data_IF_573087547299
#
_entry.id   IF_573087547299
#
_cell.length_a   1.000
_cell.length_b   1.000
_cell.length_c   1.000
_cell.angle_alpha   90.00
_cell.angle_beta   90.00
_cell.angle_gamma   90.00
#
_symmetry.space_group_name_H-M   'P 1'
#
loop_
_entity.id
_entity.type
_entity.pdbx_description
1 polymer ?
#
# COMPACT_ATOMS: atom_id res chain seq x y z
N UNK A 1 24.86 97.91 -59.45
CA UNK A 1 26.15 97.70 -58.78
C UNK A 1 26.02 96.72 -57.14
N UNK A 2 26.06 95.46 -57.35
CA UNK A 2 26.88 94.86 -55.96
C UNK A 2 26.72 94.25 -54.86
N UNK A 3 25.74 93.81 -54.47
CA UNK A 3 26.58 92.21 -54.23
C UNK A 3 27.20 91.75 -53.03
N UNK A 4 26.47 91.14 -52.15
CA UNK A 4 26.93 89.84 -50.93
C UNK A 4 27.88 90.36 -50.00
N UNK A 5 28.12 89.21 -48.87
CA UNK A 5 27.87 88.48 -48.50
C UNK A 5 27.27 88.31 -46.83
N UNK A 6 26.49 86.83 -47.01
CA UNK A 6 26.77 85.29 -46.68
C UNK A 6 27.07 84.88 -45.48
N UNK A 7 26.05 84.11 -45.13
CA UNK A 7 26.18 82.80 -44.58
C UNK A 7 25.14 82.62 -43.06
N UNK A 8 24.74 81.23 -43.14
CA UNK A 8 24.53 79.99 -43.72
C UNK A 8 24.49 79.03 -43.09
N UNK A 9 23.11 77.98 -42.94
CA UNK A 9 22.82 76.55 -42.27
C UNK A 9 22.58 76.25 -40.60
N UNK A 10 21.04 76.50 -40.47
CA UNK A 10 20.21 74.66 -41.76
C UNK A 10 19.97 73.90 -40.82
N UNK A 11 18.58 73.40 -40.77
CA UNK A 11 17.80 72.46 -40.40
C UNK A 11 18.03 71.20 -40.02
N UNK A 12 17.67 70.24 -39.19
CA UNK A 12 17.65 69.14 -38.74
C UNK A 12 16.72 68.71 -37.38
N UNK A 13 15.05 68.12 -38.15
CA UNK A 13 14.42 67.31 -36.96
C UNK A 13 15.46 66.40 -36.77
N UNK A 14 15.29 65.82 -35.20
CA UNK A 14 14.69 64.15 -34.92
C UNK A 14 14.29 64.45 -33.39
N UNK A 15 12.97 63.97 -32.95
CA UNK A 15 12.47 63.03 -32.43
C UNK A 15 13.50 63.07 -31.11
N UNK A 16 12.96 63.40 -30.45
CA UNK A 16 12.67 62.96 -28.68
C UNK A 16 11.51 62.82 -28.38
N UNK A 17 11.00 61.54 -28.98
CA UNK A 17 10.13 60.69 -28.42
C UNK A 17 10.23 60.12 -27.07
N UNK A 18 9.68 60.34 -26.29
CA UNK A 18 8.88 59.85 -25.16
C UNK A 18 10.01 58.91 -24.67
N UNK A 19 11.04 59.06 -23.56
CA UNK A 19 11.71 57.97 -22.66
C UNK A 19 10.47 57.68 -21.50
N UNK A 20 8.91 57.30 -21.30
CA UNK A 20 9.15 56.69 -20.84
C UNK A 20 9.90 55.62 -20.48
N UNK A 21 10.65 55.60 -19.21
CA UNK A 21 11.08 53.85 -18.67
C UNK A 21 10.03 53.13 -18.00
N UNK A 22 9.64 52.54 -19.39
CA UNK A 22 8.56 51.38 -19.38
C UNK A 22 9.90 50.30 -18.55
N UNK A 23 10.01 50.25 -17.57
CA UNK A 23 10.28 49.06 -16.75
C UNK A 23 9.02 47.99 -17.04
N UNK A 24 9.25 47.13 -18.04
CA UNK A 24 8.45 46.06 -18.27
C UNK A 24 8.16 45.21 -16.51
N UNK A 25 8.12 45.90 -15.62
CA UNK A 25 7.01 44.58 -14.71
C UNK A 25 6.79 43.89 -14.88
N UNK A 26 7.90 42.30 -15.62
CA UNK A 26 7.22 41.48 -15.91
C UNK A 26 6.35 40.57 -14.71
N UNK A 27 5.22 41.12 -14.61
CA UNK A 27 4.33 40.29 -13.59
C UNK A 27 4.47 38.57 -14.26
N UNK A 28 5.55 38.03 -13.06
CA UNK A 28 5.81 36.42 -13.16
C UNK A 28 4.21 36.56 -12.14
N UNK A 29 3.32 35.76 -13.12
CA UNK A 29 2.15 34.81 -12.77
C UNK A 29 2.65 34.21 -11.58
N UNK A 30 2.76 33.85 -10.88
CA UNK A 30 3.13 32.64 -9.53
C UNK A 30 1.48 32.05 -9.71
N UNK A 31 1.42 31.20 -10.22
CA UNK A 31 -0.04 30.28 -10.28
C UNK A 31 0.52 30.23 -8.62
N UNK A 32 -0.63 30.23 -8.29
CA UNK A 32 -0.69 29.44 -6.95
C UNK A 32 -0.27 28.07 -6.48
N UNK A 33 0.12 27.51 -5.46
CA UNK A 33 0.57 26.43 -4.94
C UNK A 33 -0.44 25.41 -5.31
N UNK A 34 -1.34 24.58 -5.95
CA UNK A 34 -2.52 23.69 -5.94
C UNK A 34 -2.34 23.17 -4.31
N UNK A 35 -3.80 23.51 -4.03
CA UNK A 35 -4.21 23.28 -3.28
C UNK A 35 -5.13 21.48 -2.91
N UNK A 36 -4.84 20.63 -1.92
CA UNK A 36 -5.80 19.39 -2.28
C UNK A 36 -7.09 19.71 -1.99
N UNK A 37 -7.93 18.81 -2.65
CA UNK A 37 -9.53 18.98 -2.40
C UNK A 37 -9.95 18.29 -1.66
N UNK A 38 -9.22 17.39 -0.60
CA UNK A 38 -9.63 16.26 0.22
C UNK A 38 -10.16 17.01 1.58
N UNK A 39 -11.24 16.60 1.82
CA UNK A 39 -12.12 17.17 3.01
C UNK A 39 -11.97 16.10 4.34
N UNK A 40 -10.89 16.41 5.09
CA UNK A 40 -10.89 16.07 6.39
C UNK A 40 -11.18 16.66 7.86
N UNK A 41 -12.11 16.44 8.19
CA UNK A 41 -12.42 17.03 9.67
C UNK A 41 -12.38 15.80 10.77
N UNK A 42 -11.40 15.94 11.59
CA UNK A 42 -11.14 14.79 12.18
C UNK A 42 -12.21 14.16 13.71
N UNK A 43 -12.97 15.23 14.03
CA UNK A 43 -14.18 15.28 15.06
C UNK A 43 -14.93 14.69 14.32
N UNK A 44 -15.16 14.46 13.00
CA UNK A 44 -16.45 14.06 12.43
C UNK A 44 -16.25 12.53 11.65
N UNK A 45 -14.98 11.88 11.84
CA UNK A 45 -14.43 10.71 11.05
C UNK A 45 -15.26 9.80 12.10
N UNK A 46 -15.72 8.51 11.30
CA UNK A 46 -15.92 8.32 10.16
C UNK A 46 -16.83 8.60 9.53
N UNK A 47 -16.79 9.22 8.24
CA UNK A 47 -17.73 10.34 7.50
C UNK A 47 -19.00 8.80 6.93
N UNK A 48 -20.09 9.54 6.66
CA UNK A 48 -21.06 7.82 6.29
C UNK A 48 -20.86 7.91 4.82
N UNK A 49 -20.66 8.28 3.60
CA UNK A 49 -19.63 8.19 2.64
C UNK A 49 -18.23 8.40 2.33
N UNK A 50 -18.16 7.59 0.83
CA UNK A 50 -16.48 7.39 0.82
C UNK A 50 -16.30 8.87 0.02
N UNK A 51 -16.89 9.68 -0.77
CA UNK A 51 -17.15 10.53 -1.58
C UNK A 51 -16.60 11.82 -0.51
N UNK A 52 -17.47 12.04 0.68
CA UNK A 52 -17.54 12.92 1.38
C UNK A 52 -15.80 13.37 1.75
N UNK A 53 -14.81 12.76 1.50
CA UNK A 53 -13.76 12.57 1.57
C UNK A 53 -12.78 13.67 0.74
N UNK A 54 -13.35 13.30 -0.93
CA UNK A 54 -13.08 14.09 -1.75
C UNK A 54 -11.84 13.37 -2.13
N UNK A 55 -11.12 12.14 -2.34
CA UNK A 55 -9.72 11.50 -2.60
C UNK A 55 -9.63 11.21 -4.27
N UNK A 56 -10.79 10.99 -4.96
CA UNK A 56 -10.58 10.70 -6.20
C UNK A 56 -11.46 11.99 -7.21
N UNK A 57 -10.82 12.26 -8.28
CA UNK A 57 -11.31 12.96 -9.14
C UNK A 57 -12.21 12.27 -10.34
N UNK A 58 -13.28 12.58 -10.79
CA UNK A 58 -14.66 11.68 -11.97
C UNK A 58 -15.23 11.16 -11.14
N UNK A 59 -15.14 9.73 -11.74
CA UNK A 59 -16.11 8.74 -11.61
C UNK A 59 -14.98 7.42 -10.23
N UNK A 60 -15.24 7.55 -9.19
CA UNK A 60 -14.73 7.25 -8.06
C UNK A 60 -14.03 5.64 -8.39
N UNK A 61 -14.63 4.92 -8.98
CA UNK A 61 -14.58 3.58 -9.16
C UNK A 61 -13.21 3.55 -10.11
N UNK A 62 -13.18 4.87 -10.65
CA UNK A 62 -11.85 4.97 -11.75
C UNK A 62 -10.58 4.70 -11.05
N UNK A 63 -10.33 4.66 -9.39
CA UNK A 63 -9.99 4.99 -8.44
C UNK A 63 -8.52 6.57 -8.88
N UNK A 64 -8.87 7.56 -9.93
CA UNK A 64 -7.97 8.76 -10.23
C UNK A 64 -7.90 9.52 -9.14
N UNK A 65 -6.71 10.17 -8.40
CA UNK A 65 -6.65 10.36 -7.22
C UNK A 65 -6.42 11.80 -7.65
N UNK A 66 -6.88 12.69 -6.95
CA UNK A 66 -6.82 14.06 -6.02
C UNK A 66 -5.74 15.09 -6.29
N UNK A 67 -5.01 16.07 -6.38
CA UNK A 67 -3.79 16.53 -6.37
C UNK A 67 -3.60 16.27 -4.46
N UNK A 68 -2.48 15.64 -4.38
CA UNK A 68 -2.59 15.64 -2.49
C UNK A 68 -2.73 14.05 -2.57
N UNK A 69 -3.21 13.32 -3.06
CA UNK A 69 -3.72 11.67 -2.58
C UNK A 69 -2.41 10.97 -3.51
N UNK A 70 -1.30 11.28 -3.04
CA UNK A 70 -0.16 9.59 -3.80
C UNK A 70 -0.59 8.49 -3.81
N UNK A 71 -0.85 7.56 -4.98
CA UNK A 71 -0.53 6.60 -5.09
C UNK A 71 0.80 5.67 -4.75
N UNK A 72 0.43 4.85 -3.84
CA UNK A 72 2.12 3.90 -3.39
C UNK A 72 1.39 2.69 -4.19
N UNK A 73 2.19 1.76 -3.69
CA UNK A 73 2.57 0.01 -3.85
C UNK A 73 3.23 -0.61 -3.09
N UNK A 74 2.83 -1.55 -2.42
CA UNK A 74 3.24 -2.91 -1.38
C UNK A 74 4.43 -3.83 -2.56
N UNK A 75 5.47 -3.58 -2.60
CA UNK A 75 6.44 -5.19 -2.99
C UNK A 75 6.06 -6.04 -3.70
N UNK A 76 5.75 -7.10 -1.87
CA UNK A 76 5.30 -7.92 -1.60
C UNK A 76 3.88 -7.86 -1.53
N UNK A 77 2.13 -8.18 -2.50
CA UNK A 77 1.35 -8.17 -2.02
C UNK A 77 0.53 -9.37 -1.65
N UNK A 78 -0.06 -8.66 -0.49
CA UNK A 78 -1.24 -9.18 0.73
C UNK A 78 -1.92 -10.13 -0.21
N UNK A 79 -2.22 -11.59 -0.21
CA UNK A 79 -3.10 -12.07 -0.77
C UNK A 79 -4.58 -11.77 0.35
N UNK A 80 -5.42 -11.85 -0.73
CA UNK A 80 -6.99 -11.43 -0.26
C UNK A 80 -7.91 -11.68 -1.11
N UNK A 81 -8.00 -13.16 -1.42
CA UNK A 81 -9.15 -14.19 -2.62
C UNK A 81 -8.88 -13.53 -3.63
N UNK A 82 -7.66 -13.39 -4.33
CA UNK A 82 -7.08 -12.70 -5.32
C UNK A 82 -7.78 -11.38 -6.06
N UNK A 83 -8.35 -10.67 -4.82
CA UNK A 83 -8.82 -9.16 -5.33
C UNK A 83 -7.41 -8.59 -5.44
N UNK A 84 -7.83 -7.33 -6.24
CA UNK A 84 -6.73 -6.63 -6.63
C UNK A 84 -6.76 -5.41 -5.64
N UNK A 85 -5.68 -4.57 -5.02
CA UNK A 85 -5.75 -3.57 -3.92
C UNK A 85 -4.74 -2.24 -4.96
N UNK A 86 -5.69 -1.54 -4.70
CA UNK A 86 -5.07 -0.03 -4.71
C UNK A 86 -4.83 0.66 -3.79
N UNK A 87 -3.50 1.12 -3.51
CA UNK A 87 -3.39 1.81 -2.29
C UNK A 87 -2.85 3.15 -2.28
N UNK A 88 -3.15 4.35 -1.67
CA UNK A 88 -2.64 5.81 -1.55
C UNK A 88 -2.56 6.37 -0.25
N UNK A 89 -1.88 7.32 -0.24
CA UNK A 89 -1.53 7.60 0.92
C UNK A 89 -2.02 9.82 0.73
N UNK A 90 -2.34 10.44 1.86
CA UNK A 90 -2.66 11.56 1.87
C UNK A 90 -2.67 11.97 3.06
N UNK A 91 -2.01 13.16 3.42
CA UNK A 91 -1.50 14.08 4.50
C UNK A 91 -2.08 15.03 4.77
N UNK A 92 -2.09 15.82 5.52
CA UNK A 92 -2.50 17.93 5.70
C UNK A 92 -1.44 18.23 5.10
N UNK A 93 -1.50 19.47 4.73
CA UNK A 93 -0.40 20.27 3.68
C UNK A 93 0.54 20.62 5.05
N UNK A 94 1.99 20.21 4.57
CA UNK A 94 2.78 21.02 5.57
C UNK A 94 3.37 20.02 6.57
N UNK A 95 2.74 18.80 6.47
CA UNK A 95 2.96 17.78 7.80
C UNK A 95 3.54 16.81 6.97
N UNK A 96 4.57 15.64 7.59
CA UNK A 96 5.45 14.50 6.83
C UNK A 96 5.42 14.06 8.10
N UNK A 97 5.71 12.47 7.33
CA UNK A 97 5.72 11.47 8.20
C UNK A 97 7.82 11.44 8.47
N UNK A 98 8.08 10.59 9.38
CA UNK A 98 9.35 10.68 9.41
C UNK A 98 9.89 8.57 9.63
N UNK A 99 11.13 9.02 8.92
CA UNK A 99 11.74 7.59 9.07
C UNK A 99 12.12 7.07 10.51
N UNK A 100 12.30 5.55 10.68
CA UNK A 100 12.49 5.01 11.89
C UNK A 100 13.12 4.21 11.65
N UNK A 101 13.08 2.96 10.70
CA UNK A 101 14.06 1.92 10.11
C UNK A 101 13.21 1.15 9.34
N UNK A 102 13.99 0.24 8.65
CA UNK A 102 13.44 -0.15 7.33
C UNK A 102 12.03 -1.24 7.85
N UNK A 103 11.81 -1.41 8.89
CA UNK A 103 11.20 -2.85 8.74
C UNK A 103 9.60 -2.27 10.16
N UNK A 104 9.47 -1.02 10.47
CA UNK A 104 8.78 -0.57 11.32
C UNK A 104 7.93 0.33 9.84
N UNK A 105 6.72 0.64 10.33
CA UNK A 105 5.72 1.48 9.67
C UNK A 105 6.36 3.46 9.80
N UNK A 106 6.22 3.78 9.22
CA UNK A 106 6.96 5.00 8.89
C UNK A 106 5.88 5.61 10.54
N UNK A 107 6.74 6.85 10.58
CA UNK A 107 6.03 7.52 11.95
C UNK A 107 4.94 8.66 11.19
N UNK A 108 3.73 8.22 10.59
CA UNK A 108 2.79 9.40 10.23
C UNK A 108 2.18 10.82 11.49
N UNK A 109 1.80 11.73 10.71
CA UNK A 109 1.25 12.94 11.96
C UNK A 109 -0.21 12.66 11.79
N UNK A 110 -0.54 13.41 12.76
CA UNK A 110 -2.36 13.24 12.85
C UNK A 110 -2.87 13.95 11.35
N UNK A 111 -4.07 13.70 11.29
CA UNK A 111 -4.57 13.49 9.94
C UNK A 111 -3.90 12.81 8.61
N UNK A 112 -2.79 12.08 8.90
CA UNK A 112 -2.30 11.12 8.11
C UNK A 112 -3.71 10.07 7.88
N UNK A 113 -4.18 10.08 5.94
CA UNK A 113 -5.01 8.62 5.50
C UNK A 113 -3.96 7.71 5.03
N UNK A 114 -4.20 6.52 5.28
CA UNK A 114 -3.95 5.18 4.30
C UNK A 114 -5.23 4.61 3.94
N UNK A 115 -5.34 4.61 2.31
CA UNK A 115 -6.45 4.33 1.54
C UNK A 115 -6.09 2.96 1.12
N UNK A 116 -6.75 2.41 1.36
CA UNK A 116 -7.07 0.90 0.42
C UNK A 116 -8.47 -0.02 -0.29
N UNK A 117 -8.07 0.77 -1.47
CA UNK A 117 -9.74 0.08 -2.02
C UNK A 117 -9.07 -1.23 -3.09
N UNK A 118 -10.14 -2.32 -2.83
CA UNK A 118 -10.15 -3.66 -2.86
C UNK A 118 -11.16 -3.53 -3.99
N UNK A 119 -11.03 -4.60 -5.10
CA UNK A 119 -11.24 -4.58 -6.02
C UNK A 119 -11.30 -6.54 -7.09
N UNK A 120 -11.87 -6.19 -8.10
CA UNK A 120 -12.20 -7.42 -9.07
C UNK A 120 -11.95 -7.11 -10.56
N UNK A 121 -11.15 -7.55 -11.08
CA UNK A 121 -11.21 -7.19 -12.76
C UNK A 121 -11.61 -8.82 -13.19
N UNK A 122 -12.18 -8.38 -14.71
CA UNK A 122 -13.05 -9.68 -15.19
C UNK A 122 -13.61 -10.18 -14.49
N UNK A 123 -14.59 -9.79 -13.80
CA UNK A 123 -16.04 -9.90 -13.27
C UNK A 123 -16.79 -10.18 -14.13
N UNK A 124 -17.80 -11.39 -14.29
CA UNK A 124 -18.53 -12.05 -15.55
C UNK A 124 -19.99 -11.37 -15.01
N UNK A 125 -21.00 -11.82 -15.97
CA UNK A 125 -20.76 -11.58 -17.42
C UNK A 125 -19.95 -10.71 -18.20
N UNK A 126 -20.50 -9.21 -17.88
CA UNK A 126 -19.74 -8.43 -18.93
C UNK A 126 -17.90 -8.37 -18.82
N UNK A 127 -17.02 -8.75 -18.04
CA UNK A 127 -15.89 -8.85 -18.02
C UNK A 127 -15.62 -7.28 -17.42
N UNK A 128 -16.20 -6.51 -16.13
CA UNK A 128 -16.15 -5.58 -15.91
C UNK A 128 -15.09 -5.51 -14.53
N UNK A 129 -14.29 -4.35 -14.38
CA UNK A 129 -14.37 -4.08 -12.97
C UNK A 129 -15.59 -4.32 -11.79
N UNK A 130 -15.20 -4.97 -10.74
CA UNK A 130 -16.13 -4.45 -9.76
C UNK A 130 -15.21 -4.13 -8.29
N UNK A 131 -15.59 -2.92 -7.92
CA UNK A 131 -15.12 -2.48 -6.57
C UNK A 131 -16.45 -2.98 -5.75
N UNK A 132 -15.72 -3.32 -4.54
CA UNK A 132 -15.61 -4.43 -3.15
C UNK A 132 -15.68 -3.28 -1.77
N UNK A 133 -14.70 -3.20 -1.59
CA UNK A 133 -14.73 -2.59 -0.49
C UNK A 133 -13.41 -1.23 -0.59
N UNK A 134 -13.07 -0.35 0.10
CA UNK A 134 -12.53 0.89 1.08
C UNK A 134 -11.71 0.83 2.14
N UNK A 135 -10.58 0.39 2.46
CA UNK A 135 -10.10 0.34 3.94
C UNK A 135 -9.79 1.82 4.20
N UNK A 136 -9.61 2.70 4.95
CA UNK A 136 -8.79 3.59 5.75
C UNK A 136 -8.30 3.55 7.13
N UNK A 137 -6.87 3.78 7.13
CA UNK A 137 -6.54 3.79 8.43
C UNK A 137 -6.05 5.31 8.49
N UNK A 138 -6.88 5.98 9.35
CA UNK A 138 -6.54 7.67 10.05
C UNK A 138 -5.80 7.51 10.98
N UNK A 139 -5.09 8.47 10.73
CA UNK A 139 -4.12 8.90 12.20
C UNK A 139 -5.18 10.21 12.85
N UNK A 140 -5.32 10.09 13.86
CA UNK A 140 -6.25 10.40 14.87
C UNK A 140 -5.84 11.02 16.08
N UNK A 141 -5.21 11.70 16.89
CA UNK A 141 -4.87 12.47 18.20
C UNK A 141 -3.99 11.66 18.19
N UNK A 142 -2.64 11.05 18.30
CA UNK A 142 -1.56 10.04 18.23
C UNK A 142 -1.96 8.54 18.01
N UNK A 143 -3.26 8.01 17.44
CA UNK A 143 -3.98 6.80 17.42
C UNK A 143 -4.06 6.58 16.45
N UNK A 144 -4.21 5.29 16.09
CA UNK A 144 -5.10 4.62 14.20
C UNK A 144 -6.55 4.54 14.27
N UNK A 145 -7.30 4.80 13.87
CA UNK A 145 -8.78 3.78 13.67
C UNK A 145 -8.70 3.65 12.27
N UNK A 146 -9.69 2.43 12.66
CA UNK A 146 -9.92 1.42 11.16
C UNK A 146 -11.24 1.90 10.91
N UNK A 147 -11.53 2.33 9.32
CA UNK A 147 -12.84 2.56 9.03
C UNK A 147 -13.27 1.69 7.55
N UNK A 148 -14.00 1.22 7.37
CA UNK A 148 -14.47 0.47 6.10
C UNK A 148 -15.49 0.80 5.77
N UNK A 149 -15.41 0.91 4.13
CA UNK A 149 -16.24 1.50 3.38
C UNK A 149 -16.79 0.61 2.36
N UNK A 150 -18.19 -0.25 2.35
CA UNK A 150 -18.57 -1.30 1.28
C UNK A 150 -19.10 -0.37 0.22
N UNK A 151 -18.93 -0.87 -0.91
CA UNK A 151 -19.56 -0.01 -2.30
C UNK A 151 -20.77 -0.37 -2.60
N UNK A 152 -21.54 -0.05 -2.90
CA UNK A 152 -23.05 -0.04 -3.91
C UNK A 152 -22.77 -1.12 -5.39
N UNK A 153 -23.93 -1.24 -5.29
CA UNK A 153 -23.65 -2.57 -6.93
C UNK A 153 -24.01 -1.31 -8.31
N UNK A 154 -24.21 -0.12 -8.14
CA UNK A 154 -24.25 0.91 -8.82
C UNK A 154 -22.49 0.97 -8.89
N UNK A 155 -21.80 1.06 -8.48
CA UNK A 155 -20.30 1.49 -8.38
C UNK A 155 -20.07 2.47 -8.76
N UNK A 156 -20.57 3.52 -8.01
CA UNK A 156 -20.95 4.83 -7.65
C UNK A 156 -20.67 5.93 -6.49
N UNK A 157 -20.62 5.06 -5.47
CA UNK A 157 -20.59 5.02 -4.17
C UNK A 157 -20.43 4.14 -3.18
N UNK A 158 -19.57 4.39 -1.80
CA UNK A 158 -19.24 3.56 -1.40
C UNK A 158 -19.37 3.97 0.86
N UNK A 159 -20.71 2.93 1.39
CA UNK A 159 -21.21 3.51 2.55
C UNK A 159 -20.55 3.01 3.74
N UNK A 160 -20.02 3.50 4.90
CA UNK A 160 -19.53 3.04 6.18
C UNK A 160 -20.04 2.11 7.10
N UNK A 161 -19.46 1.07 6.92
CA UNK A 161 -20.20 -0.39 7.63
C UNK A 161 -18.99 -0.84 8.82
N UNK A 162 -18.80 -1.47 9.90
CA UNK A 162 -18.58 -2.08 10.97
C UNK A 162 -18.93 -3.34 11.15
N UNK A 163 -19.74 -3.74 9.96
CA UNK A 163 -20.17 -5.49 10.17
C UNK A 163 -19.55 -5.83 9.01
N UNK A 164 -19.26 -7.16 9.40
CA UNK A 164 -18.94 -8.16 8.08
C UNK A 164 -19.82 -8.96 7.21
N UNK A 165 -19.36 -8.69 5.77
CA UNK A 165 -20.38 -9.47 4.72
C UNK A 165 -19.47 -10.07 3.86
N UNK A 166 -20.11 -10.75 2.88
CA UNK A 166 -20.10 -11.54 2.09
C UNK A 166 -20.16 -11.03 0.47
N UNK A 167 -19.60 -10.58 -0.63
CA UNK A 167 -19.97 -10.13 -1.72
C UNK A 167 -19.20 -11.61 -2.67
N UNK A 168 -20.51 -11.87 -2.74
CA UNK A 168 -19.92 -13.00 -4.58
C UNK A 168 -19.89 -12.80 -5.58
N UNK A 169 -18.78 -13.03 -6.10
CA UNK A 169 -18.25 -12.90 -7.53
C UNK A 169 -17.63 -14.14 -8.54
N UNK A 170 -17.83 -13.99 -9.85
CA UNK A 170 -17.67 -14.45 -10.53
C UNK A 170 -16.46 -14.24 -11.45
N UNK A 171 -15.48 -14.36 -11.73
CA UNK A 171 -14.34 -13.69 -12.47
C UNK A 171 -13.93 -14.58 -13.55
N UNK A 172 -13.16 -14.12 -14.65
CA UNK A 172 -12.41 -14.78 -15.23
C UNK A 172 -11.30 -14.96 -15.23
N UNK A 173 -10.14 -16.34 -15.12
CA UNK A 173 -8.99 -16.38 -14.70
C UNK A 173 -8.25 -17.26 -15.45
N UNK A 174 -7.70 -16.82 -16.25
CA UNK A 174 -6.90 -17.45 -17.51
C UNK A 174 -7.87 -18.65 -18.01
N UNK A 175 -8.87 -18.25 -18.85
CA UNK A 175 -10.08 -18.87 -19.33
C UNK A 175 -11.10 -19.71 -18.78
N UNK A 176 -10.95 -19.71 -17.01
CA UNK A 176 -11.24 -20.21 -16.38
C UNK A 176 -12.29 -19.21 -15.34
N UNK A 177 -13.27 -20.11 -15.03
CA UNK A 177 -14.16 -19.31 -14.31
C UNK A 177 -13.91 -19.83 -13.05
N UNK A 178 -13.65 -18.40 -11.78
CA UNK A 178 -13.51 -18.76 -10.40
C UNK A 178 -14.62 -17.77 -9.96
N UNK A 179 -15.71 -18.63 -9.26
CA UNK A 179 -15.76 -18.22 -8.09
C UNK A 179 -15.71 -18.11 -6.54
N UNK A 180 -15.72 -16.42 -6.47
CA UNK A 180 -15.47 -16.33 -5.32
C UNK A 180 -16.15 -15.88 -4.37
N UNK A 181 -16.24 -16.04 -2.97
CA UNK A 181 -17.32 -15.67 -1.74
C UNK A 181 -16.30 -14.51 -0.81
N UNK A 182 -16.10 -13.24 -1.72
CA UNK A 182 -15.17 -12.11 -0.73
C UNK A 182 -16.22 -11.86 0.29
N UNK A 183 -15.25 -12.05 1.55
CA UNK A 183 -15.15 -11.30 2.68
C UNK A 183 -14.62 -10.53 3.20
N UNK A 184 -15.68 -9.26 3.62
CA UNK A 184 -15.48 -7.91 3.79
C UNK A 184 -15.70 -7.75 4.78
N UNK A 185 -14.26 -7.97 5.98
CA UNK A 185 -14.74 -8.17 7.49
C UNK A 185 -14.97 -7.37 8.46
N UNK A 186 -15.40 -8.02 9.19
CA UNK A 186 -16.25 -6.96 10.40
C UNK A 186 -15.10 -5.96 11.27
N UNK A 187 -15.56 -4.18 11.84
CA UNK A 187 -14.04 -4.13 12.70
C UNK A 187 -13.24 -4.89 13.84
N UNK A 188 -14.00 -5.88 14.34
CA UNK A 188 -13.24 -6.74 15.04
C UNK A 188 -12.08 -7.32 14.44
N UNK A 189 -12.44 -8.28 13.33
CA UNK A 189 -11.49 -8.46 12.36
C UNK A 189 -10.32 -8.17 11.94
N UNK A 190 -10.93 -6.54 11.61
CA UNK A 190 -9.73 -5.55 11.04
C UNK A 190 -8.98 -5.47 12.23
N UNK A 191 -9.25 -4.90 13.35
CA UNK A 191 -8.85 -4.89 14.52
C UNK A 191 -7.27 -6.29 15.17
N UNK A 192 -8.42 -7.22 15.03
CA UNK A 192 -7.42 -8.42 15.13
C UNK A 192 -5.76 -8.43 14.38
N UNK A 193 -6.30 -8.02 13.44
CA UNK A 193 -4.98 -7.74 12.23
C UNK A 193 -4.25 -7.08 12.54
N UNK A 194 -4.88 -5.95 12.99
CA UNK A 194 -3.94 -4.64 13.52
C UNK A 194 -3.80 -3.98 14.48
N UNK A 195 -4.05 -5.31 15.02
CA UNK A 195 -3.82 -4.83 16.91
C UNK A 195 -2.44 -5.46 17.05
N UNK A 196 -1.71 -4.47 17.60
CA UNK A 196 -0.75 -4.77 19.00
C UNK A 196 -0.15 -4.31 20.12
N UNK A 197 -0.58 -5.44 21.31
CA UNK A 197 -0.86 -4.86 22.24
C UNK A 197 -1.92 -4.01 22.44
N UNK A 198 -3.55 -3.91 21.89
CA UNK A 198 -4.22 -2.94 21.85
C UNK A 198 -3.69 -1.41 21.13
N UNK A 199 -2.84 -1.29 20.90
CA UNK A 199 -2.58 -0.37 19.44
C UNK A 199 -2.96 -1.24 18.20
N UNK A 200 -3.66 -0.45 17.70
CA UNK A 200 -3.95 0.17 16.02
C UNK A 200 -2.44 0.14 15.25
N UNK A 201 -2.03 -0.51 14.19
CA UNK A 201 -0.75 -0.14 13.75
C UNK A 201 -1.01 -0.59 12.11
N UNK A 202 -1.14 0.66 10.99
CA UNK A 202 -0.94 -0.14 9.59
C UNK A 202 -0.28 -1.47 9.34
N UNK A 203 -0.82 -2.18 8.42
CA UNK A 203 -0.46 -3.28 7.98
C UNK A 203 0.48 -2.52 6.64
N UNK A 204 1.53 -2.81 6.02
CA UNK A 204 2.47 -2.45 4.71
C UNK A 204 3.32 -1.27 4.61
N UNK A 205 2.76 0.08 5.01
CA UNK A 205 4.10 1.37 4.57
C UNK A 205 5.20 1.13 6.09
N UNK A 206 5.96 0.35 5.66
CA UNK A 206 7.28 0.41 6.00
C UNK A 206 8.32 0.36 4.68
N UNK A 207 9.28 1.12 5.17
CA UNK A 207 10.08 1.59 4.20
C UNK A 207 10.56 0.82 3.61
N UNK A 208 11.05 -1.02 3.72
CA UNK A 208 10.95 -2.06 3.19
C UNK A 208 10.02 -2.40 2.39
N UNK A 209 8.98 -2.07 2.64
CA UNK A 209 8.16 -2.75 1.50
C UNK A 209 7.43 -1.41 0.42
N UNK A 210 8.08 -0.22 0.15
CA UNK A 210 8.12 0.42 -0.47
C UNK A 210 9.03 1.54 -1.22
N UNK A 211 10.14 0.74 -0.61
CA UNK A 211 11.89 1.16 -1.63
C UNK A 211 11.50 0.58 -2.76
N UNK A 212 10.49 0.51 -4.12
CA UNK A 212 10.59 0.53 -5.87
C UNK A 212 10.35 1.50 -6.42
N UNK A 213 10.66 1.52 -7.73
CA UNK A 213 10.45 2.30 -8.59
C UNK A 213 8.63 2.02 -8.65
N UNK A 214 7.40 3.15 -8.93
CA UNK A 214 6.43 3.44 -9.42
C UNK A 214 6.26 4.20 -10.70
N UNK A 215 5.40 3.69 -11.42
CA UNK A 215 5.27 5.31 -12.82
C UNK A 215 4.43 6.10 -11.90
N UNK A 216 4.45 7.30 -11.90
CA UNK A 216 3.65 8.51 -11.22
C UNK A 216 3.26 9.33 -12.85
N UNK A 217 2.75 10.54 -12.61
CA UNK A 217 1.94 11.20 -13.84
C UNK A 217 3.17 11.67 -14.08
N UNK A 218 4.06 11.94 -13.78
CA UNK A 218 5.25 12.85 -14.15
C UNK A 218 6.52 11.74 -14.72
N UNK A 219 6.68 10.77 -14.22
CA UNK A 219 7.53 10.12 -14.88
C UNK A 219 7.54 8.68 -13.43
N UNK A 220 8.60 7.76 -13.79
CA UNK A 220 9.06 6.48 -13.49
C UNK A 220 9.73 6.85 -11.84
N UNK A 221 9.49 7.39 -10.97
CA UNK A 221 10.43 7.42 -9.44
C UNK A 221 10.13 6.58 -8.28
N UNK A 222 11.46 6.40 -7.60
CA UNK A 222 11.32 5.55 -6.44
C UNK A 222 10.15 6.29 -5.12
N UNK A 223 9.42 5.21 -4.83
CA UNK A 223 8.27 5.52 -4.08
C UNK A 223 8.67 6.87 -2.81
N UNK A 224 9.62 6.24 -1.76
CA UNK A 224 10.07 7.15 -1.12
C UNK A 224 10.81 8.42 -1.72
N UNK A 225 11.51 8.76 -2.16
CA UNK A 225 11.97 9.87 -3.30
C UNK A 225 10.63 10.87 -3.52
N UNK A 226 9.35 9.85 -4.12
CA UNK A 226 8.70 10.84 -5.00
C UNK A 226 8.03 11.86 -3.50
N UNK A 227 7.82 10.77 -2.38
CA UNK A 227 6.94 10.96 -1.03
C UNK A 227 7.89 12.29 -0.40
N UNK A 228 9.20 12.29 -0.34
CA UNK A 228 9.40 13.07 -0.52
C UNK A 228 9.69 14.67 -0.66
N UNK A 229 10.01 14.48 -2.22
CA UNK A 229 9.56 15.75 -3.05
C UNK A 229 8.54 16.18 -2.95
N UNK A 230 7.14 15.40 -2.80
CA UNK A 230 5.91 16.04 -2.33
C UNK A 230 5.88 16.72 -1.62
N UNK A 231 6.65 16.44 -0.53
CA UNK A 231 6.81 17.09 1.24
C UNK A 231 6.71 16.31 1.96
N UNK A 232 5.97 14.88 2.01
CA UNK A 232 5.30 14.10 2.79
C UNK A 232 6.15 12.97 3.51
N UNK A 233 7.53 12.65 3.00
CA UNK A 233 8.68 12.66 3.63
C UNK A 233 9.40 12.82 4.16
N UNK A 234 10.04 13.56 5.66
CA UNK A 234 11.29 13.60 6.10
C UNK A 234 12.48 12.85 5.38
N UNK A 235 13.55 13.70 5.24
CA UNK A 235 15.03 12.56 4.52
C UNK A 235 15.92 12.98 5.28
N UNK A 236 15.66 13.51 6.67
CA UNK A 236 17.22 13.60 7.45
C UNK A 236 17.62 12.21 7.91
N UNK A 237 17.17 11.25 8.11
CA UNK A 237 17.30 10.19 8.61
C UNK A 237 17.34 8.66 7.92
N UNK A 238 16.84 9.17 6.37
CA UNK A 238 17.03 8.03 5.46
C UNK A 238 18.08 7.58 4.87
N UNK A 239 18.26 6.18 5.36
CA UNK A 239 20.02 5.83 5.28
C UNK A 239 20.28 5.78 3.58
N UNK A 240 21.35 5.57 2.64
CA UNK A 240 21.85 5.59 1.88
C UNK A 240 21.27 4.20 0.84
N UNK A 241 21.24 3.25 1.98
CA UNK A 241 20.19 1.92 1.42
C UNK A 241 19.36 1.38 2.77
N UNK A 242 18.50 0.79 2.03
CA UNK A 242 16.98 0.54 2.83
C UNK A 242 17.45 -1.01 2.50
N UNK A 243 17.02 -2.13 3.72
CA UNK A 243 16.63 -3.74 3.48
C UNK A 243 15.64 -3.02 3.58
N UNK A 244 15.32 -4.04 1.79
CA UNK A 244 14.02 -4.11 1.32
C UNK A 244 13.71 -5.81 0.97
N UNK A 245 12.14 -6.01 1.11
CA UNK A 245 11.80 -6.91 0.65
C UNK A 245 12.01 -7.36 -0.98
N UNK A 246 11.37 -8.31 -1.49
CA UNK A 246 11.07 -8.38 -3.08
C UNK A 246 9.87 -8.46 -3.54
N UNK A 247 8.80 -8.77 -5.33
CA UNK A 247 8.07 -9.24 -4.74
C UNK A 247 8.29 -10.59 -4.95
N UNK A 248 7.58 -11.07 -4.00
CA UNK A 248 7.81 -12.93 -4.09
C UNK A 248 7.14 -13.85 -5.28
N UNK A 249 6.50 -13.10 -5.91
CA UNK A 249 5.99 -13.46 -7.15
C UNK A 249 7.13 -13.42 -8.60
N UNK A 250 8.24 -12.71 -8.06
CA UNK A 250 9.62 -12.43 -8.95
C UNK A 250 10.61 -13.80 -8.99
N UNK A 251 10.22 -14.48 -10.13
CA UNK A 251 11.32 -15.75 -10.18
C UNK A 251 12.26 -15.52 -10.18
N UNK A 252 13.31 -14.18 -10.74
CA UNK A 252 14.19 -14.08 -10.83
C UNK A 252 14.74 -13.61 -9.76
N UNK A 253 14.27 -13.44 -8.30
CA UNK A 253 14.96 -13.12 -7.02
C UNK A 253 14.78 -14.76 -6.27
N UNK A 254 16.53 -14.75 -5.86
CA UNK A 254 16.63 -16.08 -4.71
C UNK A 254 14.82 -16.51 -3.84
N UNK A 255 15.08 -17.69 -3.93
CA UNK A 255 13.89 -18.41 -3.31
C UNK A 255 13.20 -17.93 -2.36
N UNK A 256 14.59 -17.90 -1.26
CA UNK A 256 14.70 -17.74 0.14
C UNK A 256 13.95 -16.11 0.16
N UNK A 257 14.56 -15.46 -0.73
CA UNK A 257 14.34 -14.02 -0.12
C UNK A 257 12.62 -13.47 -0.76
N UNK A 258 12.29 -14.53 -1.63
CA UNK A 258 11.08 -14.34 -1.64
C UNK A 258 10.13 -15.07 -1.10
N UNK A 259 10.33 -15.70 -0.20
CA UNK A 259 9.80 -16.89 1.07
C UNK A 259 9.88 -15.71 2.19
N UNK A 260 10.52 -15.11 2.81
CA UNK A 260 11.08 -13.96 3.37
C UNK A 260 9.83 -12.78 3.24
N UNK A 261 9.86 -12.72 1.79
CA UNK A 261 8.95 -11.47 1.80
C UNK A 261 7.76 -11.81 1.69
N UNK A 262 7.03 -13.13 0.98
CA UNK A 262 6.06 -13.45 1.48
C UNK A 262 5.08 -13.71 2.67
N UNK A 263 6.34 -14.03 3.18
CA UNK A 263 5.51 -14.50 5.06
C UNK A 263 5.76 -13.11 5.70
N UNK A 264 6.83 -12.29 5.70
CA UNK A 264 6.57 -10.65 6.10
C UNK A 264 5.37 -10.17 5.93
N UNK A 265 4.53 -10.09 4.70
CA UNK A 265 3.28 -9.31 4.11
C UNK A 265 2.14 -10.26 4.82
N UNK A 266 2.18 -11.39 4.48
CA UNK A 266 0.98 -11.98 4.58
C UNK A 266 0.58 -12.77 6.19
N UNK A 267 1.88 -12.91 6.89
CA UNK A 267 2.08 -13.56 8.09
C UNK A 267 2.54 -12.70 9.50
N UNK A 268 3.44 -12.09 9.19
CA UNK A 268 3.86 -11.09 10.04
C UNK A 268 3.48 -10.29 11.10
N UNK A 269 2.49 -9.51 10.36
CA UNK A 269 1.50 -8.53 11.50
C UNK A 269 0.74 -9.42 12.68
N UNK A 270 0.30 -10.70 12.38
CA UNK A 270 0.13 -11.44 13.26
C UNK A 270 1.20 -12.25 14.19
N UNK A 271 2.21 -12.90 13.49
CA UNK A 271 3.32 -13.85 14.08
C UNK A 271 4.37 -13.15 14.54
N UNK A 272 3.84 -11.68 15.70
CA UNK A 272 5.21 -10.74 16.11
C UNK A 272 4.92 -10.76 17.40
N UNK A 273 6.00 -10.23 18.42
CA UNK A 273 5.28 -10.34 20.21
C UNK A 273 4.18 -9.28 20.02
N UNK A 274 3.43 -9.49 20.60
CA UNK A 274 2.54 -8.91 20.85
C UNK A 274 1.49 -9.07 20.26
N UNK A 275 1.18 -9.59 18.82
CA UNK A 275 0.51 -9.94 17.75
C UNK A 275 -0.39 -10.70 18.32
N UNK A 276 -1.47 -11.12 17.38
CA UNK A 276 -2.46 -12.03 17.86
C UNK A 276 -2.05 -13.36 17.62
N UNK A 277 -1.20 -13.70 17.19
CA UNK A 277 -0.53 -15.25 17.10
C UNK A 277 0.76 -15.50 17.96
N UNK A 278 0.89 -14.36 18.59
CA UNK A 278 2.21 -14.29 19.57
C UNK A 278 2.51 -15.64 20.64
N UNK A 279 1.46 -16.35 20.76
CA UNK A 279 1.64 -17.65 21.14
C UNK A 279 2.23 -19.13 20.68
N UNK A 280 2.18 -18.67 19.25
CA UNK A 280 2.81 -19.48 17.94
C UNK A 280 4.34 -19.33 18.12
N UNK A 281 5.45 -19.93 18.12
CA UNK A 281 7.06 -20.01 18.75
C UNK A 281 7.45 -19.38 17.07
N UNK A 282 6.70 -18.92 15.76
CA UNK A 282 6.81 -18.17 14.57
C UNK A 282 6.78 -16.75 14.87
N UNK A 283 8.28 -15.99 14.14
CA UNK A 283 8.00 -14.86 14.26
C UNK A 283 8.40 -14.39 12.53
N UNK A 284 7.44 -14.22 11.71
CA UNK A 284 7.34 -14.09 10.05
C UNK A 284 8.07 -12.70 9.72
N UNK A 285 8.69 -11.61 10.50
CA UNK A 285 9.00 -10.26 10.11
C UNK A 285 10.26 -10.37 9.06
N UNK A 286 10.60 -9.67 8.24
CA UNK A 286 11.57 -9.93 7.16
C UNK A 286 12.93 -9.75 7.75
N UNK A 287 13.05 -8.84 9.17
CA UNK A 287 14.09 -9.03 10.02
C UNK A 287 14.68 -10.06 10.88
N UNK A 288 13.53 -10.69 11.10
CA UNK A 288 13.14 -11.88 11.76
C UNK A 288 13.94 -13.58 11.49
N UNK A 289 13.36 -13.54 9.93
CA UNK A 289 13.47 -14.52 9.25
C UNK A 289 14.48 -14.72 8.45
N UNK A 290 15.82 -14.20 8.83
CA UNK A 290 17.26 -14.72 8.35
C UNK A 290 17.16 -15.51 9.32
N UNK A 291 16.52 -15.94 10.67
CA UNK A 291 16.89 -17.31 11.63
C UNK A 291 15.34 -18.47 11.04
N UNK A 292 16.01 -19.90 10.50
CA UNK A 292 14.90 -20.49 10.08
C UNK A 292 14.04 -20.99 11.45
N UNK A 293 14.59 -20.99 12.62
CA UNK A 293 13.72 -21.16 13.81
C UNK A 293 12.65 -20.31 13.81
N UNK A 294 12.90 -19.17 13.26
CA UNK A 294 11.69 -18.03 13.25
C UNK A 294 10.89 -18.41 12.49
N UNK A 295 11.31 -19.19 11.16
CA UNK A 295 10.53 -19.53 10.14
C UNK A 295 9.72 -21.20 11.14
N UNK A 296 9.58 -21.51 11.77
CA UNK A 296 9.49 -22.98 12.25
C UNK A 296 10.36 -24.14 11.95
N UNK A 297 11.46 -23.88 11.13
CA UNK A 297 11.99 -24.47 10.83
C UNK A 297 12.65 -25.63 11.85
N UNK A 298 12.15 -26.90 11.44
CA UNK A 298 12.98 -28.44 12.42
C UNK A 298 12.47 -27.90 13.93
N UNK A 299 11.11 -26.93 14.01
CA UNK A 299 10.35 -26.95 16.07
C UNK A 299 8.89 -27.87 15.64
N UNK A 300 9.00 -28.67 16.06
CA UNK A 300 7.86 -29.24 16.87
C UNK A 300 6.13 -28.68 16.97
N UNK A 301 5.60 -28.65 16.53
CA UNK A 301 4.19 -27.88 16.57
C UNK A 301 3.51 -28.72 17.50
N UNK A 302 2.82 -27.29 18.26
CA UNK A 302 1.61 -27.37 19.50
C UNK A 302 -0.04 -27.40 18.49
N UNK A 303 0.22 -27.34 17.69
CA UNK A 303 -1.27 -27.29 16.79
C UNK A 303 -2.16 -28.35 16.92
N UNK A 304 -3.26 -28.63 17.24
CA UNK A 304 -4.63 -29.85 16.71
C UNK A 304 -4.79 -29.50 15.44
N UNK A 305 -4.11 -30.93 14.93
CA UNK A 305 -4.00 -30.65 13.16
C UNK A 305 -4.14 -32.49 13.07
N UNK A 306 -4.42 -32.91 11.74
CA UNK A 306 -4.25 -34.20 11.71
C UNK A 306 -2.87 -35.10 12.00
N UNK A 307 -3.26 -36.40 11.79
CA UNK A 307 -1.76 -37.29 12.90
C UNK A 307 -0.86 -37.02 11.07
N UNK A 308 0.47 -37.35 11.32
CA UNK A 308 1.37 -37.49 10.74
C UNK A 308 2.17 -35.82 10.64
N UNK A 309 1.61 -34.82 10.79
CA UNK A 309 2.37 -33.75 11.09
C UNK A 309 2.98 -33.68 11.98
N UNK A 310 4.31 -33.21 12.00
CA UNK A 310 5.41 -33.53 13.38
C UNK A 310 5.95 -31.89 13.86
N UNK A 311 6.25 -31.58 12.66
CA UNK A 311 6.68 -29.66 12.66
C UNK A 311 5.86 -28.89 12.24
N UNK A 312 6.15 -27.58 12.83
CA UNK A 312 5.93 -26.04 11.78
C UNK A 312 6.54 -26.33 10.71
N UNK A 313 7.64 -26.58 10.62
CA UNK A 313 8.13 -26.85 8.68
C UNK A 313 9.15 -28.15 8.75
N UNK A 314 9.18 -29.20 8.28
CA UNK A 314 9.92 -30.94 8.77
C UNK A 314 10.97 -30.18 7.35
N UNK A 315 12.49 -29.74 7.52
CA UNK A 315 12.81 -29.75 6.14
C UNK A 315 13.08 -30.98 5.18
N UNK A 316 12.67 -30.61 3.69
CA UNK A 316 12.54 -31.51 2.66
C UNK A 316 11.65 -32.66 2.79
N UNK A 317 10.40 -32.07 3.81
CA UNK A 317 9.34 -32.76 3.89
C UNK A 317 7.88 -32.52 4.01
N UNK A 318 7.83 -31.71 2.73
CA UNK A 318 6.22 -30.82 2.56
C UNK A 318 5.26 -31.50 3.17
N UNK A 319 5.04 -32.17 3.29
CA UNK A 319 3.70 -33.52 3.87
C UNK A 319 3.58 -33.89 5.60
N UNK A 320 4.96 -33.70 5.93
CA UNK A 320 4.44 -33.52 7.57
C UNK A 320 4.64 -32.16 8.35
N UNK A 321 4.72 -30.83 7.28
CA UNK A 321 4.92 -29.59 7.75
C UNK A 321 3.23 -28.82 7.34
N UNK A 322 3.61 -28.54 9.31
CA UNK A 322 1.76 -27.86 9.79
C UNK A 322 1.71 -27.04 8.91
N UNK A 323 2.85 -25.98 8.43
CA UNK A 323 2.53 -24.56 8.27
C UNK A 323 2.38 -24.65 6.71
N UNK A 324 2.38 -25.38 5.83
CA UNK A 324 1.89 -25.88 4.44
C UNK A 324 0.41 -26.51 4.33
N UNK A 325 0.53 -27.23 5.19
CA UNK A 325 -1.28 -27.91 5.36
C UNK A 325 -2.26 -27.38 5.81
N UNK A 326 -1.51 -26.07 6.53
CA UNK A 326 -2.63 -24.76 6.84
C UNK A 326 -2.96 -24.17 6.04
N UNK A 327 -1.80 -23.42 5.40
CA UNK A 327 -1.68 -22.62 3.68
C UNK A 327 -2.77 -23.46 2.92
N UNK A 328 -2.67 -24.62 2.66
CA UNK A 328 -3.48 -25.49 1.82
C UNK A 328 -4.76 -25.55 1.76
N UNK A 329 -5.28 -25.41 3.53
CA UNK A 329 -6.05 -25.82 4.02
C UNK A 329 -7.91 -24.83 3.48
N UNK A 330 -8.89 -24.61 2.97
CA UNK A 330 -9.87 -23.34 3.47
C UNK A 330 -10.88 -24.19 4.46
N UNK A 331 -10.77 -24.90 5.21
CA UNK A 331 -11.64 -25.14 6.33
C UNK A 331 -11.38 -24.33 7.99
N UNK A 332 -11.93 -23.59 7.96
CA UNK A 332 -11.90 -22.75 9.34
C UNK A 332 -11.01 -23.38 10.46
N UNK A 333 -11.20 -24.57 10.85
CA UNK A 333 -10.17 -24.27 11.92
C UNK A 333 -8.85 -25.07 11.44
N UNK A 334 -8.63 -25.20 10.11
CA UNK A 334 -6.93 -25.31 9.56
C UNK A 334 -6.40 -24.06 8.84
N UNK A 335 -7.18 -23.24 8.54
CA UNK A 335 -7.19 -22.60 7.25
C UNK A 335 -5.94 -21.46 8.03
N UNK A 336 -4.89 -20.35 7.19
CA UNK A 336 -4.14 -19.58 7.52
C UNK A 336 -3.74 -18.88 6.15
N UNK A 337 -4.10 -17.75 6.10
CA UNK A 337 -4.55 -16.85 7.79
C UNK A 337 -5.84 -17.01 8.02
N UNK A 338 -6.33 -17.07 9.10
CA UNK A 338 -7.62 -17.46 9.34
C UNK A 338 -8.50 -16.73 9.28
N UNK A 339 -8.01 -15.58 8.85
CA UNK A 339 -9.28 -14.34 8.33
C UNK A 339 -8.72 -13.76 6.97
N UNK A 340 -9.60 -13.23 6.24
CA UNK A 340 -8.91 -12.32 5.25
C UNK A 340 -8.90 -13.50 3.94
N UNK A 341 -9.18 -14.60 4.22
CA UNK A 341 -9.29 -15.80 2.73
C UNK A 341 -10.53 -16.91 3.05
N UNK A 342 -10.91 -16.94 1.99
CA UNK A 342 -11.90 -18.39 1.34
C UNK A 342 -11.37 -19.04 0.35
N UNK A 343 -10.23 -18.90 -0.11
CA UNK A 343 -9.56 -19.46 -1.24
C UNK A 343 -7.86 -19.96 -0.71
N UNK A 344 -7.81 -20.70 -1.55
CA UNK A 344 -6.62 -21.02 -1.34
C UNK A 344 -5.47 -20.46 -2.35
N UNK A 345 -4.40 -19.41 -1.71
CA UNK A 345 -3.09 -19.05 -2.65
C UNK A 345 -2.48 -19.79 -3.01
N UNK A 346 -2.71 -20.46 -4.30
CA UNK A 346 -2.14 -20.95 -4.67
C UNK A 346 -0.67 -21.11 -5.13
N UNK A 347 -0.19 -19.74 -5.72
CA UNK A 347 1.34 -19.56 -6.08
C UNK A 347 2.10 -19.57 -4.43
N UNK A 348 1.48 -18.72 -3.83
CA UNK A 348 2.58 -18.72 -2.21
C UNK A 348 2.08 -20.11 -1.96
N UNK A 349 1.35 -21.29 -1.96
CA UNK A 349 1.13 -22.80 -1.38
C UNK A 349 2.67 -23.28 -1.98
N UNK A 350 2.62 -23.02 -3.52
CA UNK A 350 3.35 -23.66 -4.29
C UNK A 350 5.23 -22.85 -3.91
N UNK A 351 5.44 -21.83 -3.83
CA UNK A 351 6.47 -21.05 -3.25
C UNK A 351 7.20 -21.60 -2.08
N UNK A 352 5.79 -21.54 -0.85
CA UNK A 352 6.70 -22.52 0.31
C UNK A 352 6.44 -23.83 0.04
N UNK A 353 6.03 -24.90 -0.62
CA UNK A 353 6.20 -25.90 -0.75
C UNK A 353 7.20 -26.51 -1.20
N UNK A 354 8.39 -25.09 -2.58
CA UNK A 354 9.57 -25.78 -2.89
C UNK A 354 10.50 -24.98 -2.07
N UNK A 355 10.47 -24.09 -1.45
CA UNK A 355 11.02 -23.66 -0.14
C UNK A 355 11.59 -24.94 0.88
N UNK A 356 10.46 -25.55 1.43
CA UNK A 356 10.43 -26.53 2.22
C UNK A 356 10.83 -27.93 1.35
N UNK A 357 11.23 -28.07 -0.27
CA UNK A 357 12.10 -29.42 -0.40
C UNK A 357 13.23 -29.04 -0.83
N UNK A 358 13.73 -27.71 -0.53
CA UNK A 358 15.28 -27.47 -0.82
C UNK A 358 15.90 -27.14 0.54
N UNK A 359 15.04 -27.05 1.78
CA UNK A 359 15.52 -27.33 3.18
C UNK A 359 16.35 -28.69 3.16
N UNK A 360 17.67 -28.93 3.81
CA UNK A 360 18.23 -29.89 4.24
C UNK A 360 17.92 -30.24 5.26
N UNK A 361 18.20 -31.84 5.72
CA UNK A 361 17.79 -32.18 6.75
C UNK A 361 18.87 -32.11 7.26
N UNK A 362 19.14 -31.17 8.96
CA UNK A 362 19.89 -30.72 9.87
C UNK A 362 20.26 -31.56 10.65
N UNK A 363 20.18 -33.18 9.80
CA UNK A 363 20.15 -34.43 10.92
C UNK A 363 20.94 -35.66 10.15
N UNK A 364 21.81 -35.19 9.23
CA UNK A 364 22.79 -36.13 9.00
C UNK A 364 24.45 -35.95 9.73
#
# INVERSE_FOLDING_TARGET
MTKKYSCLIGLLLFVFSCTSCSEEDSYVQVEPAPTSPVSLNLENVPYSTLSEYNFFEGKMSDLKPVYGVLPYKITSGLFIDYAKAQTFVWMPKGSKANYVNDHSVLDFPDGAVLITSHYFENVLPEKNRKMIETRLIIKKEGEWILVNYKWNDEQSEAFYTTEGSFVNVKIEDNNETKAVNYKIPSYNECFTCHNKYDEILPIGPKPQNINEDLLFKDGIKNQLKKWAEFGYLNTSNIPSEIVSVVDWADISQPLDLRVRSYLDINCAHCHTDKGYCEYAPMRFSFKDTYDFVNMGVDVEHNFELEEGLSHIVAPGKPKESALLFRLKSTLDEYKMPIMGRNLQHKEGVQLIEQWINSLENTNQ
#
